data_IF_007756402602
#
_entry.id   IF_007756402602
#
_cell.length_a   1.000
_cell.length_b   1.000
_cell.length_c   1.000
_cell.angle_alpha   90.00
_cell.angle_beta   90.00
_cell.angle_gamma   90.00
#
_symmetry.space_group_name_H-M   'P 1'
#
loop_
_entity.id
_entity.type
_entity.pdbx_description
1 polymer ?
#
# COMPACT_ATOMS: atom_id res chain seq x y z
N UNK A 1 -13.56 -12.54 14.30
CA UNK A 1 -12.77 -11.44 15.01
C UNK A 1 -11.57 -11.71 14.92
N UNK A 2 -10.76 -13.08 15.04
CA UNK A 2 -9.69 -13.61 15.03
C UNK A 2 -8.88 -13.51 13.49
N UNK A 3 -9.45 -13.48 12.65
CA UNK A 3 -8.82 -13.77 10.90
C UNK A 3 -8.95 -12.12 11.22
N UNK A 4 -9.38 -11.19 10.80
CA UNK A 4 -9.34 -9.91 11.07
C UNK A 4 -7.99 -9.57 11.97
N UNK A 5 -8.41 -9.62 13.35
CA UNK A 5 -6.73 -9.73 14.08
C UNK A 5 -5.26 -9.94 14.28
N UNK A 6 -5.18 -11.71 13.12
CA UNK A 6 -4.46 -11.60 12.43
C UNK A 6 -4.26 -11.41 11.21
N UNK A 7 -5.12 -10.75 10.32
CA UNK A 7 -4.61 -10.12 9.38
C UNK A 7 -3.96 -8.69 9.75
N UNK A 8 -4.41 -8.14 10.67
CA UNK A 8 -3.96 -6.82 11.10
C UNK A 8 -2.15 -7.17 12.01
N UNK A 9 -2.23 -7.80 12.34
CA UNK A 9 -0.86 -8.49 13.21
C UNK A 9 -0.07 -8.40 11.76
N UNK A 10 -0.49 -9.22 10.90
CA UNK A 10 0.89 -9.69 9.62
C UNK A 10 0.69 -8.42 8.87
N UNK A 11 0.52 -6.78 8.81
CA UNK A 11 0.27 -5.89 8.11
C UNK A 11 1.35 -5.19 8.92
N UNK A 12 1.47 -5.29 10.29
CA UNK A 12 2.57 -4.49 11.26
C UNK A 12 3.81 -4.49 10.81
N UNK A 13 4.44 -5.41 10.33
CA UNK A 13 6.06 -4.92 9.57
C UNK A 13 5.95 -3.94 8.65
N UNK A 14 5.21 -3.98 7.51
CA UNK A 14 4.49 -2.47 6.43
C UNK A 14 4.60 -1.87 6.63
N UNK A 15 3.89 -1.31 8.46
CA UNK A 15 4.08 -0.37 8.64
C UNK A 15 5.12 0.28 9.54
N UNK A 16 5.77 -0.61 10.13
CA UNK A 16 7.12 -0.46 10.89
C UNK A 16 8.43 0.41 10.10
N UNK A 17 8.34 -0.61 8.69
CA UNK A 17 9.25 -0.31 7.87
C UNK A 17 9.17 0.90 6.76
N UNK A 18 8.24 1.77 6.84
CA UNK A 18 8.00 2.97 6.35
C UNK A 18 8.22 3.95 7.64
N UNK A 19 9.35 4.10 8.48
CA UNK A 19 9.96 5.02 9.48
C UNK A 19 11.37 5.24 8.86
N UNK A 20 12.22 5.72 8.65
CA UNK A 20 14.00 5.65 8.71
C UNK A 20 14.15 4.95 9.62
N UNK A 21 15.19 4.44 9.59
CA UNK A 21 16.20 3.62 10.39
C UNK A 21 16.36 1.70 10.43
N UNK A 22 15.80 1.18 9.62
CA UNK A 22 15.86 0.00 9.47
C UNK A 22 15.96 -0.39 7.80
N UNK A 23 17.16 -0.16 7.68
CA UNK A 23 17.49 -0.98 5.85
C UNK A 23 17.61 -0.06 4.78
N UNK A 24 17.26 1.35 4.88
CA UNK A 24 17.84 2.28 4.02
C UNK A 24 18.77 3.13 3.75
N UNK A 25 19.35 3.26 2.69
CA UNK A 25 20.59 4.25 2.48
C UNK A 25 20.12 5.24 1.78
N UNK A 26 20.10 6.38 2.60
CA UNK A 26 20.18 7.85 2.17
C UNK A 26 18.52 8.59 1.97
N UNK A 27 18.81 9.66 2.50
CA UNK A 27 17.63 10.69 2.91
C UNK A 27 16.39 10.89 2.01
N UNK A 28 15.37 11.50 2.51
CA UNK A 28 14.01 11.71 2.42
C UNK A 28 14.33 12.81 1.08
N UNK A 29 14.10 12.45 0.10
CA UNK A 29 13.60 13.54 -1.30
C UNK A 29 13.18 13.10 -2.09
N UNK A 30 12.01 13.96 -2.91
CA UNK A 30 11.50 14.16 -4.30
C UNK A 30 11.91 12.44 -4.89
N UNK A 31 12.83 12.53 -5.29
CA UNK A 31 14.30 11.24 -6.06
C UNK A 31 13.34 10.17 -5.32
N UNK A 32 14.12 10.16 -4.29
CA UNK A 32 14.14 8.81 -3.30
C UNK A 32 12.28 8.41 -3.37
N UNK A 33 11.24 9.41 -2.94
CA UNK A 33 10.07 8.54 -3.65
C UNK A 33 10.23 7.80 -5.22
N UNK A 34 10.73 7.92 -6.19
CA UNK A 34 10.30 7.92 -7.13
C UNK A 34 11.27 6.50 -7.83
N UNK A 35 12.31 6.50 -7.05
CA UNK A 35 13.47 5.77 -7.45
C UNK A 35 13.36 4.52 -6.93
N UNK A 36 12.46 4.50 -5.56
CA UNK A 36 12.61 2.95 -4.77
C UNK A 36 11.00 2.34 -4.92
N UNK A 37 11.63 0.87 -5.41
CA UNK A 37 10.93 -0.26 -5.43
C UNK A 37 9.13 0.22 -5.07
N UNK A 38 9.65 0.21 -3.33
CA UNK A 38 8.50 0.19 -2.57
C UNK A 38 7.13 1.28 -2.77
N UNK A 39 7.83 1.85 -2.97
CA UNK A 39 6.51 3.12 -3.30
C UNK A 39 5.70 3.04 -4.79
N UNK A 40 6.73 2.76 -5.34
CA UNK A 40 5.88 2.08 -6.55
C UNK A 40 5.06 0.91 -6.67
N UNK A 41 5.53 -0.20 -5.64
CA UNK A 41 4.39 -1.20 -5.71
C UNK A 41 2.88 -0.83 -4.55
N UNK A 42 3.31 0.25 -3.69
CA UNK A 42 2.20 0.44 -2.89
C UNK A 42 1.15 1.14 -3.77
N UNK A 43 1.89 2.16 -4.34
CA UNK A 43 0.59 3.08 -5.03
C UNK A 43 0.29 2.61 -6.63
N UNK A 44 0.93 1.45 -7.04
CA UNK A 44 -0.27 0.70 -8.46
C UNK A 44 -1.03 0.20 -7.10
N UNK A 45 -0.60 -1.01 -6.18
CA UNK A 45 -1.32 -1.99 -5.80
C UNK A 45 -2.97 -0.84 -4.88
N UNK A 46 -2.33 0.45 -4.63
CA UNK A 46 -4.02 1.15 -3.73
C UNK A 46 -4.51 1.67 -4.80
N UNK A 47 -3.98 2.01 -6.15
CA UNK A 47 -4.54 2.34 -7.62
C UNK A 47 -5.37 0.65 -7.76
N UNK A 48 -4.93 -0.32 -7.98
CA UNK A 48 -6.14 -1.55 -9.04
C UNK A 48 -7.09 -1.75 -7.72
N UNK A 49 -6.97 -1.22 -6.41
CA UNK A 49 -7.60 -1.50 -5.34
C UNK A 49 -8.83 -0.26 -6.03
N UNK A 50 -8.36 0.95 -6.13
CA UNK A 50 -9.75 1.82 -6.18
C UNK A 50 -10.31 1.60 -7.71
N UNK A 51 -9.74 0.98 -8.82
CA UNK A 51 -10.10 1.26 -9.75
C UNK A 51 -10.91 -0.01 -10.04
N UNK A 52 -10.94 -1.33 -9.02
CA UNK A 52 -11.44 -2.47 -8.94
C UNK A 52 -12.87 -2.12 -7.95
N UNK A 53 -12.52 -1.26 -7.12
CA UNK A 53 -14.17 -0.57 -6.27
C UNK A 53 -14.92 0.07 -7.54
N UNK A 54 -14.39 0.82 -7.83
CA UNK A 54 -15.16 2.01 -9.15
C UNK A 54 -15.30 0.70 -10.10
N UNK A 55 -14.94 0.49 -10.69
CA UNK A 55 -15.43 -0.70 -11.52
C UNK A 55 -16.89 -1.65 -11.04
N UNK A 56 -16.66 -2.18 -9.74
CA UNK A 56 -17.41 -3.07 -9.25
C UNK A 56 -18.76 -2.08 -9.00
N UNK A 57 -19.06 -0.60 -8.12
CA UNK A 57 -19.89 0.23 -8.11
C UNK A 57 -20.54 0.61 -9.12
N UNK A 58 -19.54 0.80 -10.38
CA UNK A 58 -20.55 1.41 -11.52
C UNK A 58 -21.71 0.27 -11.89
N UNK A 59 -20.68 -1.12 -11.62
CA UNK A 59 -21.64 -2.08 -12.44
C UNK A 59 -23.04 -2.49 -11.56
N UNK A 60 -22.61 -2.66 -10.25
CA UNK A 60 -23.71 -2.81 -9.39
C UNK A 60 -25.10 -1.47 -10.06
N UNK A 61 -25.01 -0.33 -10.27
CA UNK A 61 -25.65 0.76 -10.34
C UNK A 61 -26.21 0.53 -11.87
N UNK A 62 -25.58 -0.79 -12.51
CA UNK A 62 -26.30 -0.81 -14.16
C UNK A 62 -27.63 -2.03 -14.02
N UNK A 63 -27.42 -2.91 -12.58
CA UNK A 63 -28.05 -4.02 -12.78
C UNK A 63 -29.34 -3.50 -12.20
#
# INVERSE_FOLDING_TARGET
>A
MKKISSLLAASLPFVAFAHPGHGGTDGYTIIHYFSEPQHALISLGVMAVAIVFIVRERNKKKA
#
